data_IF_694864808001
#
_entry.id   IF_694864808001
#
_cell.length_a   1.000
_cell.length_b   1.000
_cell.length_c   1.000
_cell.angle_alpha   90.00
_cell.angle_beta   90.00
_cell.angle_gamma   90.00
#
_symmetry.space_group_name_H-M   'P 1'
#
loop_
_entity.id
_entity.type
_entity.pdbx_description
1 polymer ?
#
# COMPACT_ATOMS: atom_id res chain seq x y z
N UNK A 1 7.57 18.68 15.16
CA UNK A 1 8.01 20.16 14.25
C UNK A 1 9.05 20.67 14.82
N UNK A 2 9.49 21.91 15.75
CA UNK A 2 10.36 22.20 16.58
C UNK A 2 11.37 21.09 17.17
N UNK A 3 11.05 20.08 17.99
CA UNK A 3 11.88 18.81 18.25
C UNK A 3 12.52 18.07 17.10
N UNK A 4 11.92 17.99 16.35
CA UNK A 4 12.24 16.74 15.02
C UNK A 4 13.91 17.64 14.46
N UNK A 5 13.48 19.13 14.94
CA UNK A 5 14.66 19.78 13.83
C UNK A 5 15.85 19.95 14.83
N UNK A 6 15.52 20.37 15.93
CA UNK A 6 16.31 19.93 17.09
C UNK A 6 17.36 18.79 16.69
N UNK A 7 16.64 17.57 16.86
CA UNK A 7 17.30 16.18 16.76
C UNK A 7 17.89 16.63 15.79
N UNK A 8 17.50 16.74 14.31
CA UNK A 8 18.41 16.78 13.05
C UNK A 8 19.85 17.33 13.43
N UNK A 9 19.49 18.19 14.35
CA UNK A 9 20.98 18.83 14.14
C UNK A 9 21.69 19.09 16.04
N UNK A 10 21.18 18.08 16.08
CA UNK A 10 21.98 17.25 17.77
C UNK A 10 22.05 17.98 18.38
N UNK A 11 20.83 18.91 18.54
CA UNK A 11 20.59 19.61 19.85
C UNK A 11 19.90 19.11 21.20
N UNK A 12 20.11 18.69 21.81
CA UNK A 12 20.05 18.22 23.62
C UNK A 12 18.84 18.69 24.12
N UNK A 13 18.66 20.38 23.78
CA UNK A 13 17.59 21.09 24.78
C UNK A 13 16.55 21.80 23.83
N UNK A 14 15.48 21.44 23.10
CA UNK A 14 14.69 22.06 22.11
C UNK A 14 14.33 23.82 22.80
N UNK A 15 13.72 23.21 23.96
CA UNK A 15 13.60 24.50 24.53
C UNK A 15 14.42 25.58 24.81
N UNK A 16 15.79 25.44 25.13
CA UNK A 16 16.88 26.46 25.27
C UNK A 16 16.58 27.01 24.02
N UNK A 17 16.62 25.92 22.76
CA UNK A 17 16.86 26.29 21.32
C UNK A 17 16.04 27.41 21.18
N UNK A 18 14.73 27.15 21.15
CA UNK A 18 13.60 27.83 20.67
C UNK A 18 13.71 29.09 21.39
N UNK A 19 13.65 29.05 22.85
CA UNK A 19 13.72 30.43 23.63
C UNK A 19 14.48 31.49 23.14
N UNK A 20 15.65 31.43 21.99
CA UNK A 20 16.48 31.95 21.47
C UNK A 20 15.98 33.29 20.37
N UNK A 21 15.12 31.97 19.58
CA UNK A 21 14.38 32.87 18.83
C UNK A 21 13.37 33.80 18.64
N UNK A 22 13.37 35.18 17.73
CA UNK A 22 12.32 35.78 18.20
C UNK A 22 10.86 35.31 18.18
N UNK A 23 10.08 36.21 18.43
CA UNK A 23 8.57 35.99 19.19
C UNK A 23 7.68 35.80 17.88
N UNK A 24 8.22 36.39 16.65
CA UNK A 24 7.58 35.69 15.55
C UNK A 24 7.76 34.58 14.40
N UNK A 25 9.61 33.73 15.31
CA UNK A 25 9.75 32.70 14.27
C UNK A 25 9.13 32.03 15.26
N UNK A 26 8.56 31.79 16.49
CA UNK A 26 8.52 30.85 17.20
C UNK A 26 6.70 30.67 18.00
N UNK A 27 6.04 29.32 17.73
CA UNK A 27 4.78 29.41 18.51
C UNK A 27 4.42 27.99 19.36
N UNK A 28 3.50 28.38 20.16
CA UNK A 28 2.99 26.57 21.13
C UNK A 28 1.54 26.94 20.33
N UNK A 29 1.42 25.62 20.16
CA UNK A 29 0.00 25.13 19.76
C UNK A 29 -0.20 23.81 21.00
N UNK A 30 -1.53 23.87 21.79
CA UNK A 30 -1.74 22.86 22.14
C UNK A 30 -2.95 22.47 21.40
N UNK A 31 -2.68 20.89 21.20
CA UNK A 31 -3.45 20.40 20.39
C UNK A 31 -4.51 19.49 21.24
N UNK A 32 -5.87 20.05 21.16
CA UNK A 32 -6.72 19.69 21.88
C UNK A 32 -7.84 18.45 21.50
N UNK A 33 -7.12 18.37 20.00
CA UNK A 33 -8.19 17.02 19.63
C UNK A 33 -7.18 16.24 19.09
N UNK A 34 -7.00 14.47 19.78
CA UNK A 34 -6.48 13.77 19.33
C UNK A 34 -5.84 12.75 20.34
N UNK A 35 -5.41 13.57 21.72
CA UNK A 35 -5.29 12.72 23.20
C UNK A 35 -5.81 12.56 24.13
N UNK A 36 -6.77 11.20 23.23
CA UNK A 36 -7.49 10.55 24.17
C UNK A 36 -6.68 9.17 24.67
N UNK A 37 -5.82 9.64 26.09
CA UNK A 37 -5.05 8.12 26.43
C UNK A 37 -3.75 8.46 27.11
N UNK A 38 -3.12 9.42 26.29
CA UNK A 38 -2.02 9.64 26.38
C UNK A 38 -1.45 11.22 27.46
N UNK A 39 -1.30 10.70 28.70
CA UNK A 39 -0.98 11.82 29.96
C UNK A 39 0.42 12.61 29.30
N UNK A 40 0.67 13.28 28.13
CA UNK A 40 1.79 14.11 27.55
C UNK A 40 0.87 15.06 27.66
N UNK A 41 2.41 16.91 27.53
CA UNK A 41 1.75 17.91 27.79
C UNK A 41 1.07 17.94 26.25
N UNK A 42 0.14 18.64 25.90
CA UNK A 42 -0.89 18.83 24.82
C UNK A 42 0.40 20.07 24.21
N UNK A 43 0.94 20.22 24.61
CA UNK A 43 1.73 21.70 23.75
C UNK A 43 3.07 21.17 22.81
N UNK A 44 2.82 21.61 21.85
CA UNK A 44 4.07 21.70 20.86
C UNK A 44 4.26 22.63 20.15
N UNK A 45 5.44 22.74 19.86
CA UNK A 45 6.51 24.14 19.64
C UNK A 45 6.19 24.25 18.01
N UNK A 46 6.44 25.05 17.37
CA UNK A 46 6.72 25.08 16.17
C UNK A 46 7.34 26.50 15.69
N UNK A 47 7.75 26.40 15.09
CA UNK A 47 8.61 26.96 14.51
C UNK A 47 8.27 27.35 12.88
N UNK A 48 8.75 29.24 12.58
CA UNK A 48 8.77 29.59 10.82
C UNK A 48 9.75 29.27 10.47
N UNK A 49 10.01 29.12 8.78
CA UNK A 49 10.96 28.94 7.84
C UNK A 49 12.25 29.93 8.40
N UNK A 50 12.09 30.88 8.93
CA UNK A 50 12.98 31.67 9.37
C UNK A 50 13.21 31.48 10.76
N UNK A 51 12.71 31.01 11.55
CA UNK A 51 13.31 30.71 13.03
C UNK A 51 13.96 28.87 12.24
N UNK A 52 13.52 28.37 11.84
CA UNK A 52 14.35 27.49 10.95
C UNK A 52 15.63 27.44 10.62
N UNK A 53 16.01 28.86 9.14
CA UNK A 53 16.84 29.16 9.54
C UNK A 53 17.73 29.90 10.04
N UNK A 54 17.34 30.60 11.30
CA UNK A 54 17.90 31.14 12.61
C UNK A 54 18.64 30.38 13.25
N UNK A 55 17.99 28.56 13.77
CA UNK A 55 18.39 27.59 14.08
C UNK A 55 19.32 26.96 13.52
N UNK A 56 19.59 26.58 12.77
CA UNK A 56 20.51 25.76 11.55
C UNK A 56 21.74 26.80 11.45
N UNK A 57 21.42 27.93 11.41
CA UNK A 57 23.37 28.95 11.01
C UNK A 57 23.53 29.32 12.61
N UNK A 58 23.14 29.51 13.72
CA UNK A 58 23.74 29.41 14.76
C UNK A 58 24.03 27.95 15.78
N UNK A 59 23.64 27.33 14.86
CA UNK A 59 24.25 25.71 15.72
C UNK A 59 25.96 25.57 15.39
N UNK A 60 26.08 25.50 16.55
CA UNK A 60 27.54 25.18 16.61
C UNK A 60 28.17 24.72 15.57
N UNK A 61 27.80 23.31 15.11
CA UNK A 61 27.93 22.12 13.74
C UNK A 61 28.27 22.90 12.84
N UNK A 62 27.56 24.27 12.28
CA UNK A 62 27.48 24.71 11.38
C UNK A 62 28.86 25.12 10.52
N UNK A 63 29.90 25.52 11.62
CA UNK A 63 30.78 25.84 11.36
C UNK A 63 31.94 24.21 11.06
N UNK A 64 31.55 23.49 11.42
CA UNK A 64 32.45 21.79 11.53
C UNK A 64 32.21 21.73 10.05
N UNK A 65 32.88 21.03 9.27
CA UNK A 65 32.94 20.58 7.92
C UNK A 65 32.66 18.76 7.99
N UNK A 66 31.63 18.39 6.90
CA UNK A 66 31.13 16.99 7.57
C UNK A 66 29.34 17.16 7.91
N UNK A 67 29.17 18.17 8.88
CA UNK A 67 28.03 17.81 9.90
C UNK A 67 26.79 18.44 8.80
N UNK A 68 25.67 18.25 8.99
CA UNK A 68 24.32 18.94 7.91
C UNK A 68 24.16 20.32 8.39
N UNK A 69 24.34 20.94 9.67
CA UNK A 69 23.96 22.04 9.48
C UNK A 69 25.38 22.79 8.59
N UNK A 70 26.34 22.45 8.53
CA UNK A 70 27.44 23.54 7.39
C UNK A 70 26.96 22.91 6.08
N UNK A 71 26.44 21.63 6.02
CA UNK A 71 26.54 21.37 4.70
C UNK A 71 25.39 22.72 4.09
N UNK A 72 24.23 22.70 4.89
CA UNK A 72 23.24 23.61 4.51
C UNK A 72 23.62 24.95 4.42
N UNK A 73 24.46 25.33 5.25
CA UNK A 73 24.58 27.06 5.32
C UNK A 73 25.73 27.08 4.23
N UNK A 74 26.55 26.26 3.88
CA UNK A 74 27.19 26.54 2.95
C UNK A 74 26.35 25.95 1.19
N UNK A 75 25.44 25.52 1.06
CA UNK A 75 24.36 25.46 -0.04
C UNK A 75 23.65 26.39 0.11
N UNK A 76 23.07 26.93 1.21
CA UNK A 76 22.73 28.43 1.28
C UNK A 76 23.52 29.46 0.86
N UNK A 77 24.42 29.53 1.42
CA UNK A 77 25.33 30.87 0.83
C UNK A 77 26.15 30.87 -0.36
N UNK A 78 26.86 29.72 -0.86
CA UNK A 78 27.14 29.77 -2.25
C UNK A 78 26.07 29.38 -3.42
N UNK A 79 25.02 28.91 -3.19
CA UNK A 79 24.95 28.15 -4.37
C UNK A 79 23.41 29.32 -4.19
N UNK A 80 22.63 28.71 -3.12
CA UNK A 80 21.01 29.40 -3.43
C UNK A 80 21.07 31.14 -3.34
N UNK A 81 21.80 31.56 -2.56
CA UNK A 81 21.55 33.06 -2.14
C UNK A 81 22.45 33.72 -3.63
N UNK A 82 23.63 33.32 -4.12
CA UNK A 82 23.96 33.51 -5.30
C UNK A 82 23.49 33.72 -6.63
N UNK A 83 22.51 32.18 -6.26
CA UNK A 83 21.52 31.93 -7.68
C UNK A 83 20.40 33.18 -8.02
N UNK A 84 19.62 33.17 -6.49
CA UNK A 84 18.52 34.09 -6.88
C UNK A 84 18.57 34.99 -6.66
N UNK A 85 20.25 36.10 -6.50
CA UNK A 85 20.65 37.49 -6.51
C UNK A 85 20.63 37.49 -8.17
N UNK A 86 21.49 36.53 -8.85
CA UNK A 86 21.73 36.71 -9.82
C UNK A 86 20.41 36.45 -11.28
N UNK A 87 19.41 35.19 -10.83
CA UNK A 87 18.56 35.54 -11.72
C UNK A 87 17.15 35.49 -11.34
N UNK A 88 16.97 36.12 -9.88
CA UNK A 88 15.59 36.23 -9.43
C UNK A 88 15.18 35.31 -8.90
N UNK A 89 15.47 34.26 -9.44
CA UNK A 89 15.14 32.99 -8.56
C UNK A 89 15.83 31.56 -8.81
N UNK A 90 15.79 30.49 -7.18
CA UNK A 90 16.14 29.30 -7.92
C UNK A 90 15.46 28.51 -8.79
N UNK A 91 16.77 27.94 -9.77
CA UNK A 91 15.95 27.05 -10.77
C UNK A 91 17.37 25.85 -10.39
N UNK A 92 16.34 24.77 -9.44
CA UNK A 92 16.90 23.38 -9.24
C UNK A 92 17.07 22.83 -10.74
N UNK A 93 18.57 22.86 -10.99
CA UNK A 93 18.63 22.21 -12.75
C UNK A 93 18.46 20.54 -12.88
N UNK A 94 18.35 19.85 -11.70
CA UNK A 94 17.82 18.51 -11.81
C UNK A 94 16.85 18.54 -10.86
N UNK A 95 15.61 18.22 -10.77
CA UNK A 95 14.77 18.15 -9.71
C UNK A 95 15.16 16.94 -8.75
N UNK A 96 15.68 17.00 -7.76
CA UNK A 96 16.14 15.41 -7.24
C UNK A 96 14.79 14.89 -7.09
N UNK A 97 14.94 13.63 -7.74
CA UNK A 97 13.78 12.17 -7.74
C UNK A 97 13.60 12.41 -6.20
N UNK A 98 12.38 12.66 -5.98
CA UNK A 98 11.86 12.10 -4.54
C UNK A 98 11.80 10.48 -4.54
N UNK A 99 13.09 10.30 -4.29
CA UNK A 99 12.89 8.43 -3.14
C UNK A 99 12.26 8.72 -1.86
N UNK A 100 11.34 8.34 -1.92
CA UNK A 100 10.37 8.35 -0.63
C UNK A 100 11.19 7.05 -0.25
N UNK A 101 12.28 7.27 0.83
CA UNK A 101 12.60 5.95 2.09
C UNK A 101 11.12 4.99 2.42
N UNK A 102 10.29 5.75 2.68
CA UNK A 102 8.63 4.71 3.08
C UNK A 102 8.29 4.42 1.88
N UNK A 103 7.69 3.14 1.70
CA UNK A 103 7.19 2.26 0.88
C UNK A 103 5.76 2.88 0.44
N UNK A 104 5.76 3.38 -0.49
CA UNK A 104 4.59 3.99 -1.37
C UNK A 104 3.60 2.79 -1.12
N UNK A 105 2.56 2.75 -0.14
CA UNK A 105 1.20 2.44 0.28
C UNK A 105 -0.28 2.26 -0.39
N UNK A 106 -0.77 0.71 -0.60
CA UNK A 106 -1.67 0.85 -1.60
C UNK A 106 -3.09 1.96 -0.96
N UNK A 107 -3.29 2.73 -1.91
CA UNK A 107 -4.55 3.48 -1.61
C UNK A 107 -6.09 2.99 -1.14
N UNK A 108 -6.65 3.83 -0.06
CA UNK A 108 -8.37 2.91 0.06
C UNK A 108 -8.66 2.49 -1.37
N UNK A 109 -8.80 3.62 -2.76
CA UNK A 109 -9.35 2.83 -3.50
C UNK A 109 -8.72 1.35 -4.12
N UNK A 110 -7.50 1.62 -4.08
CA UNK A 110 -7.14 0.23 -4.61
C UNK A 110 -7.39 -1.15 -3.56
N UNK A 111 -7.23 -0.57 -2.11
CA UNK A 111 -7.88 -2.04 -1.24
C UNK A 111 -9.45 -2.19 -1.45
N UNK A 112 -10.15 -1.02 -1.77
CA UNK A 112 -11.96 -1.44 -2.36
C UNK A 112 -11.69 -2.13 -3.51
N UNK A 113 -11.31 -2.19 -4.21
CA UNK A 113 -10.80 -2.36 -5.67
C UNK A 113 -11.02 -4.25 -5.32
N UNK A 114 -9.26 -4.44 -4.48
CA UNK A 114 -8.89 -5.68 -4.18
C UNK A 114 -10.10 -6.73 -3.23
N UNK A 115 -10.85 -5.82 -2.40
CA UNK A 115 -11.63 -5.95 -1.53
C UNK A 115 -13.36 -6.93 -2.47
N UNK A 116 -13.04 -5.81 -3.62
CA UNK A 116 -14.22 -6.56 -4.67
C UNK A 116 -13.75 -7.75 -5.36
N UNK A 117 -12.49 -7.98 -5.44
CA UNK A 117 -11.71 -8.79 -6.00
C UNK A 117 -11.78 -10.29 -5.22
N UNK A 118 -11.90 -10.35 -3.87
CA UNK A 118 -12.38 -11.25 -2.88
C UNK A 118 -13.52 -11.39 -2.72
N UNK A 119 -14.47 -10.73 -2.97
CA UNK A 119 -16.04 -11.09 -2.86
C UNK A 119 -16.24 -11.66 -3.96
N UNK A 120 -15.55 -11.31 -5.18
CA UNK A 120 -16.02 -11.86 -6.32
C UNK A 120 -15.39 -13.76 -6.07
N UNK A 121 -14.49 -14.07 -5.55
CA UNK A 121 -13.67 -15.05 -5.58
C UNK A 121 -14.38 -15.95 -4.41
N UNK A 122 -15.01 -15.15 -3.48
CA UNK A 122 -15.28 -15.81 -2.19
C UNK A 122 -17.18 -15.82 -2.24
N UNK A 123 -17.75 -15.26 -3.09
CA UNK A 123 -19.02 -15.17 -3.26
C UNK A 123 -19.69 -16.23 -4.28
N UNK A 124 -20.72 -17.11 -3.77
CA UNK A 124 -21.78 -17.90 -4.07
C UNK A 124 -20.68 -19.30 -3.34
N UNK A 125 -20.07 -19.54 -2.30
CA UNK A 125 -19.71 -20.60 -1.81
C UNK A 125 -20.67 -20.38 -0.08
N UNK A 126 -21.23 -21.49 0.16
CA UNK A 126 -21.38 -21.56 1.63
C UNK A 126 -20.88 -20.88 2.55
N UNK A 127 -19.81 -21.45 2.33
CA UNK A 127 -18.60 -20.56 3.95
C UNK A 127 -17.86 -19.28 3.47
N UNK A 128 -18.65 -18.29 2.48
CA UNK A 128 -18.41 -17.23 2.07
C UNK A 128 -17.03 -16.66 2.82
N UNK A 129 -17.57 -16.05 4.64
CA UNK A 129 -16.16 -15.64 5.38
C UNK A 129 -14.68 -16.40 5.48
N UNK A 130 -15.38 -17.37 5.55
CA UNK A 130 -14.29 -18.46 5.72
C UNK A 130 -13.20 -18.24 4.40
N UNK A 131 -14.12 -18.04 3.46
CA UNK A 131 -13.42 -18.26 2.12
C UNK A 131 -12.83 -16.79 1.95
N UNK A 132 -13.69 -15.71 2.27
CA UNK A 132 -12.96 -14.63 2.29
C UNK A 132 -11.28 -14.46 3.29
N UNK A 133 -11.91 -14.70 4.32
CA UNK A 133 -10.40 -14.51 5.20
C UNK A 133 -9.62 -15.73 4.80
N UNK A 134 -9.89 -16.68 4.30
CA UNK A 134 -8.29 -17.56 3.53
C UNK A 134 -7.97 -17.18 2.68
N UNK A 135 -8.62 -16.06 1.90
CA UNK A 135 -8.16 -15.57 0.58
C UNK A 135 -7.23 -14.38 0.99
N UNK A 136 -7.50 -13.68 1.93
CA UNK A 136 -6.85 -12.41 2.25
C UNK A 136 -5.55 -13.01 3.53
N UNK A 137 -5.47 -14.58 3.94
CA UNK A 137 -4.23 -14.92 4.34
C UNK A 137 -3.41 -15.59 3.39
N UNK A 138 -3.73 -16.28 1.75
CA UNK A 138 -2.66 -16.34 1.16
C UNK A 138 -2.36 -14.77 0.11
N UNK A 139 -3.20 -13.95 0.23
CA UNK A 139 -2.32 -12.86 -0.07
C UNK A 139 -1.55 -11.82 0.74
N UNK A 140 -1.17 -12.07 2.11
CA UNK A 140 -0.25 -11.97 2.86
C UNK A 140 0.73 -13.19 2.95
N UNK A 141 0.37 -14.74 2.94
CA UNK A 141 1.73 -14.59 2.58
C UNK A 141 2.81 -14.77 1.68
N UNK A 142 2.18 -14.09 0.86
CA UNK A 142 3.02 -13.98 -0.81
C UNK A 142 3.42 -12.70 -0.71
N UNK A 143 2.83 -11.70 -0.20
CA UNK A 143 3.19 -10.51 -0.10
C UNK A 143 4.39 -10.21 1.04
N UNK A 144 4.46 -10.96 2.35
CA UNK A 144 5.22 -11.18 3.61
C UNK A 144 4.32 -10.48 4.12
N UNK A 145 3.55 -9.14 4.03
CA UNK A 145 3.46 -8.61 4.79
C UNK A 145 2.24 -8.82 5.91
N UNK A 146 2.81 -9.03 7.38
CA UNK A 146 1.46 -9.47 8.19
C UNK A 146 0.47 -8.51 8.51
N UNK A 147 -0.70 -8.78 8.74
CA UNK A 147 -2.05 -8.05 9.60
C UNK A 147 -1.56 -6.91 11.12
N UNK A 148 -1.06 -5.98 11.06
CA UNK A 148 -2.50 -4.81 10.12
C UNK A 148 -2.20 -4.21 8.91
N UNK A 149 -0.44 -4.31 8.58
CA UNK A 149 0.03 -3.00 7.87
C UNK A 149 -0.90 -3.09 6.33
N UNK A 150 -0.76 -2.13 5.72
CA UNK A 150 -1.46 -2.05 4.18
C UNK A 150 -0.09 -2.49 3.11
N UNK A 151 -0.69 -3.07 2.29
CA UNK A 151 -0.01 -3.51 1.23
C UNK A 151 0.82 -2.56 0.36
N UNK A 152 2.40 -2.65 -0.05
CA UNK A 152 2.73 -2.05 -1.12
C UNK A 152 2.27 -1.74 -2.11
N UNK A 153 2.64 -0.31 -3.10
CA UNK A 153 2.41 -0.59 -4.07
C UNK A 153 3.60 -1.40 -5.11
N UNK A 154 4.57 -1.95 -4.86
CA UNK A 154 5.66 -2.22 -5.54
C UNK A 154 5.06 -4.06 -5.46
N UNK A 155 4.19 -4.14 -4.58
CA UNK A 155 3.84 -6.14 -4.68
C UNK A 155 2.58 -6.16 -5.55
N UNK A 156 1.74 -5.07 -5.96
CA UNK A 156 0.90 -5.30 -6.56
C UNK A 156 0.87 -6.21 -7.76
N UNK A 157 2.07 -6.72 -8.23
CA UNK A 157 2.60 -8.16 -9.34
C UNK A 157 2.04 -9.21 -8.70
N UNK A 158 2.35 -9.54 -7.55
CA UNK A 158 2.55 -10.15 -6.71
C UNK A 158 1.23 -10.40 -6.02
N UNK A 159 0.28 -9.65 -5.74
CA UNK A 159 -1.32 -9.48 -5.36
C UNK A 159 -1.95 -10.11 -6.97
N UNK A 160 -1.40 -8.96 -7.57
CA UNK A 160 -2.29 -9.74 -9.02
C UNK A 160 -2.38 -11.29 -9.99
N UNK A 161 -0.75 -11.88 -9.27
CA UNK A 161 -0.53 -13.71 -9.76
C UNK A 161 -1.57 -14.06 -8.85
N UNK A 162 -1.45 -13.89 -7.44
CA UNK A 162 -1.93 -14.92 -6.49
C UNK A 162 -3.57 -14.53 -6.83
N UNK A 163 -4.16 -13.39 -6.95
CA UNK A 163 -5.91 -13.38 -7.08
C UNK A 163 -6.30 -13.89 -8.54
N UNK A 164 -4.86 -14.11 -9.61
CA UNK A 164 -5.09 -14.87 -10.78
C UNK A 164 -5.11 -16.76 -10.17
N UNK A 165 -4.88 -17.09 -9.60
CA UNK A 165 -3.99 -18.68 -9.44
C UNK A 165 -5.33 -18.68 -8.58
N UNK A 166 -5.93 -17.88 -7.02
CA UNK A 166 -7.24 -18.33 -6.30
C UNK A 166 -8.59 -17.88 -7.42
N UNK A 167 -8.64 -17.58 -7.95
CA UNK A 167 -9.34 -16.85 -9.04
C UNK A 167 -10.02 -18.44 -9.89
N UNK A 168 -9.03 -18.69 -10.78
CA UNK A 168 -8.87 -20.09 -11.10
C UNK A 168 -9.65 -21.66 -10.50
N UNK A 169 -8.99 -21.49 -9.35
CA UNK A 169 -9.28 -22.68 -8.05
C UNK A 169 -10.82 -21.93 -7.85
N UNK A 170 -10.63 -20.49 -7.26
CA UNK A 170 -12.88 -21.15 -7.09
C UNK A 170 -13.64 -20.56 -7.89
N UNK A 171 -13.33 -20.82 -9.46
CA UNK A 171 -14.05 -21.18 -10.39
C UNK A 171 -14.32 -22.60 -10.69
N UNK A 172 -13.13 -23.33 -10.59
CA UNK A 172 -13.33 -24.47 -11.11
C UNK A 172 -14.38 -25.60 -10.04
N UNK A 173 -14.54 -25.10 -8.80
CA UNK A 173 -14.84 -25.45 -7.56
C UNK A 173 -16.45 -24.80 -8.02
N UNK A 174 -16.60 -23.90 -8.40
CA UNK A 174 -18.12 -23.46 -8.80
C UNK A 174 -19.02 -24.37 -10.04
N UNK A 175 -18.16 -24.34 -10.91
CA UNK A 175 -18.45 -25.28 -11.96
C UNK A 175 -18.89 -26.41 -11.82
N UNK A 176 -18.16 -27.22 -10.64
CA UNK A 176 -18.29 -28.63 -10.34
C UNK A 176 -19.72 -28.48 -9.18
N UNK A 177 -19.89 -27.49 -8.11
CA UNK A 177 -21.31 -27.62 -7.64
C UNK A 177 -22.30 -26.93 -8.54
N UNK A 178 -21.99 -26.08 -9.52
CA UNK A 178 -22.91 -26.23 -10.85
C UNK A 178 -23.29 -27.32 -11.77
N UNK A 179 -22.40 -28.29 -12.02
CA UNK A 179 -22.58 -29.63 -12.76
C UNK A 179 -23.39 -30.73 -11.58
N UNK A 180 -23.23 -30.37 -10.51
CA UNK A 180 -23.97 -31.34 -10.18
C UNK A 180 -25.25 -31.09 -9.73
N UNK A 181 -25.39 -29.84 -9.27
CA UNK A 181 -26.94 -29.24 -8.99
C UNK A 181 -27.79 -29.81 -10.42
N UNK A 182 -26.99 -29.99 -11.33
CA UNK A 182 -27.73 -30.01 -12.53
C UNK A 182 -27.69 -31.01 -13.31
N UNK A 183 -26.91 -32.23 -12.25
CA UNK A 183 -27.38 -34.07 -12.41
C UNK A 183 -28.31 -34.10 -11.34
N UNK A 184 -28.23 -33.35 -10.32
CA UNK A 184 -29.41 -33.85 -9.31
C UNK A 184 -30.54 -33.44 -9.86
N UNK A 185 -30.93 -32.23 -10.24
CA UNK A 185 -31.86 -31.78 -10.68
C UNK A 185 -32.85 -32.71 -11.94
N UNK A 186 -31.64 -33.15 -12.98
CA UNK A 186 -32.18 -33.96 -13.91
C UNK A 186 -32.73 -35.08 -14.02
N UNK A 187 -31.75 -35.86 -13.28
CA UNK A 187 -31.42 -37.04 -12.99
C UNK A 187 -32.26 -37.75 -11.37
N UNK A 188 -32.27 -37.07 -10.32
CA UNK A 188 -32.98 -36.77 -9.48
C UNK A 188 -34.06 -36.64 -9.39
N UNK A 189 -34.54 -35.67 -9.57
CA UNK A 189 -36.01 -34.45 -9.39
C UNK A 189 -36.52 -34.94 -10.74
N UNK A 190 -36.02 -34.72 -11.94
CA UNK A 190 -37.09 -35.41 -13.56
C UNK A 190 -37.24 -36.68 -13.20
N UNK A 191 -36.13 -37.13 -13.69
CA UNK A 191 -35.83 -38.70 -13.75
C UNK A 191 -36.48 -39.56 -12.93
N UNK A 192 -36.48 -39.24 -11.31
CA UNK A 192 -36.89 -40.13 -10.30
C UNK A 192 -35.59 -41.22 -10.19
N UNK A 193 -34.53 -41.19 -10.71
CA UNK A 193 -33.76 -42.18 -10.53
C UNK A 193 -33.26 -42.59 -9.03
N UNK A 194 -32.47 -43.48 -7.97
CA UNK A 194 -31.99 -43.82 -7.50
C UNK A 194 -30.98 -42.48 -6.83
N UNK A 195 -31.22 -41.75 -5.80
CA UNK A 195 -30.25 -40.69 -5.55
C UNK A 195 -29.15 -41.73 -5.12
N UNK A 196 -29.10 -42.36 -4.22
CA UNK A 196 -27.42 -42.64 -3.96
C UNK A 196 -26.86 -43.50 -5.23
N UNK A 197 -27.29 -43.94 -6.20
CA UNK A 197 -26.26 -44.13 -7.08
C UNK A 197 -25.57 -42.97 -7.95
N UNK A 198 -26.92 -42.04 -8.23
CA UNK A 198 -26.38 -40.86 -8.81
C UNK A 198 -25.26 -40.36 -8.30
N UNK A 199 -25.09 -40.06 -6.87
CA UNK A 199 -24.25 -39.31 -6.05
C UNK A 199 -23.01 -40.32 -5.63
N UNK A 200 -23.09 -41.65 -6.67
CA UNK A 200 -22.08 -42.17 -5.98
C UNK A 200 -21.32 -41.83 -7.47
N UNK A 201 -22.10 -42.23 -8.51
CA UNK A 201 -21.72 -42.11 -9.87
C UNK A 201 -20.59 -40.76 -9.97
N UNK A 202 -21.46 -39.83 -9.35
CA UNK A 202 -20.85 -38.25 -9.37
C UNK A 202 -19.26 -38.20 -8.33
N UNK A 203 -18.97 -39.01 -7.31
CA UNK A 203 -18.40 -38.75 -6.74
C UNK A 203 -16.95 -39.81 -7.55
N UNK A 204 -17.32 -40.65 -8.28
CA UNK A 204 -16.27 -41.76 -9.21
C UNK A 204 -15.87 -40.62 -10.48
N UNK A 205 -16.94 -39.79 -10.97
CA UNK A 205 -16.31 -39.00 -12.15
C UNK A 205 -15.47 -37.81 -11.56
N UNK A 206 -15.51 -37.54 -10.50
CA UNK A 206 -14.76 -35.80 -9.50
C UNK A 206 -13.86 -36.15 -9.59
N UNK A 207 -13.40 -38.11 -9.09
CA UNK A 207 -12.51 -38.59 -8.92
C UNK A 207 -11.27 -38.34 -9.96
N UNK A 208 -11.59 -39.15 -10.91
CA UNK A 208 -11.67 -39.46 -12.30
C UNK A 208 -10.86 -37.54 -13.08
N UNK A 209 -11.92 -36.78 -12.92
CA UNK A 209 -11.78 -35.25 -13.35
C UNK A 209 -10.32 -34.83 -12.63
N UNK A 210 -10.12 -34.77 -11.64
CA UNK A 210 -9.36 -34.43 -10.62
C UNK A 210 -7.81 -34.91 -11.10
N UNK A 211 -7.82 -36.12 -11.79
CA UNK A 211 -6.22 -37.08 -12.38
C UNK A 211 -5.95 -36.39 -13.54
N UNK A 212 -7.04 -35.59 -14.19
CA UNK A 212 -6.94 -35.02 -15.84
C UNK A 212 -6.96 -33.75 -15.95
N UNK A 213 -7.38 -32.62 -15.08
CA UNK A 213 -7.58 -31.13 -15.35
C UNK A 213 -5.89 -30.50 -15.07
N UNK A 214 -5.02 -31.27 -14.64
CA UNK A 214 -3.48 -30.60 -14.89
C UNK A 214 -3.06 -30.17 -16.11
N UNK A 215 -3.42 -30.93 -16.87
CA UNK A 215 -2.65 -30.72 -18.28
C UNK A 215 -3.95 -29.61 -19.57
N UNK A 216 -5.04 -29.61 -18.88
CA UNK A 216 -5.98 -28.83 -20.28
C UNK A 216 -6.35 -27.02 -19.68
N UNK A 217 -5.52 -26.32 -18.68
CA UNK A 217 -5.84 -25.54 -18.19
C UNK A 217 -5.04 -24.11 -18.73
N UNK A 218 -4.08 -24.24 -19.56
CA UNK A 218 -3.49 -23.77 -20.10
C UNK A 218 -3.91 -22.60 -21.31
N UNK A 219 -5.37 -23.02 -21.85
CA UNK A 219 -5.05 -22.35 -23.00
C UNK A 219 -6.71 -21.00 -23.37
N UNK A 220 -7.46 -21.25 -22.39
CA UNK A 220 -8.68 -20.57 -22.51
C UNK A 220 -8.86 -19.56 -21.31
N UNK A 221 -8.08 -18.77 -21.19
CA UNK A 221 -7.50 -17.52 -20.51
C UNK A 221 -7.82 -16.05 -20.81
N UNK A 222 -8.74 -15.88 -22.42
CA UNK A 222 -7.79 -15.39 -23.47
C UNK A 222 -8.32 -13.58 -23.81
N UNK A 223 -9.41 -13.12 -22.97
CA UNK A 223 -9.87 -11.83 -23.41
C UNK A 223 -10.66 -10.56 -22.53
N UNK A 224 -11.39 -10.91 -21.55
CA UNK A 224 -11.86 -10.56 -20.88
C UNK A 224 -11.29 -10.17 -19.67
N UNK A 225 -10.97 -11.02 -19.07
CA UNK A 225 -10.06 -11.79 -17.73
C UNK A 225 -8.60 -10.56 -17.57
N UNK A 226 -7.78 -11.24 -18.43
CA UNK A 226 -6.67 -10.39 -18.94
C UNK A 226 -7.64 -8.67 -18.40
N UNK A 227 -8.23 -8.37 -18.89
CA UNK A 227 -8.49 -6.72 -19.23
C UNK A 227 -8.43 -6.31 -17.91
N UNK A 228 -9.18 -7.42 -16.79
CA UNK A 228 -9.50 -6.52 -15.32
C UNK A 228 -8.54 -6.38 -14.76
N UNK A 229 -7.84 -7.51 -14.69
CA UNK A 229 -6.13 -7.83 -14.44
C UNK A 229 -5.19 -6.67 -14.83
N UNK A 230 -5.28 -6.61 -16.05
CA UNK A 230 -4.39 -5.65 -16.95
C UNK A 230 -4.80 -4.11 -16.77
N UNK A 231 -5.92 -4.00 -16.09
CA UNK A 231 -6.48 -2.86 -15.63
C UNK A 231 -6.06 -2.42 -14.28
N UNK A 232 -5.89 -3.06 -13.57
CA UNK A 232 -5.29 -3.25 -11.90
C UNK A 232 -3.71 -3.00 -12.42
N UNK A 233 -2.81 -3.83 -13.19
CA UNK A 233 -1.37 -3.23 -13.67
C UNK A 233 -1.13 -2.56 -14.26
N UNK A 234 -2.26 -1.74 -15.17
CA UNK A 234 -2.13 -0.40 -16.06
C UNK A 234 -2.06 1.00 -15.13
N UNK A 235 -3.26 1.02 -13.84
CA UNK A 235 -3.40 1.86 -13.35
C UNK A 235 -2.37 1.95 -12.56
N UNK A 236 -1.39 1.10 -11.78
CA UNK A 236 -0.39 0.60 -10.54
C UNK A 236 0.62 1.57 -12.02
N UNK A 237 0.91 1.13 -12.90
CA UNK A 237 2.05 1.80 -13.76
C UNK A 237 1.79 3.50 -14.11
N UNK A 238 0.33 3.84 -14.64
CA UNK A 238 0.41 5.01 -15.06
C UNK A 238 0.70 6.29 -13.54
N UNK A 239 0.11 5.11 -12.58
CA UNK A 239 0.31 6.13 -10.83
C UNK A 239 1.63 6.44 -10.69
N UNK A 240 3.06 5.14 -10.94
CA UNK A 240 4.55 5.35 -11.18
C UNK A 240 4.82 6.41 -12.25
N UNK A 241 3.88 6.71 -13.06
CA UNK A 241 4.48 7.31 -14.16
C UNK A 241 3.98 8.85 -14.35
N UNK A 242 2.72 8.99 -13.65
CA UNK A 242 2.60 10.47 -13.51
C UNK A 242 2.93 11.38 -12.05
N UNK A 243 3.75 10.22 -10.61
CA UNK A 243 4.90 10.51 -10.27
C UNK A 243 5.87 11.19 -10.54
N UNK A 244 6.32 11.05 -12.29
CA UNK A 244 7.83 10.88 -12.50
C UNK A 244 7.89 12.06 -13.16
N UNK A 245 7.10 12.89 -13.50
CA UNK A 245 7.38 14.65 -13.97
C UNK A 245 7.20 16.08 -12.43
#
# INVERSE_FOLDING_TARGET
VAADICQALGITNPTEAIRKLDNDEKNTLSLTEGIHGSAGNPNVNIISESGMYTLVLRCRDAVKQGTVPHRFRKWVTNELLPQIRKTGSYKVSQQPQYHPQSPELLSHDDLSNLTRLVWCMSNGFHFNQSWSNAIWYALRQVTGIPSPQRFEVQKIPLLAEECRRIYMITNQFKNVIFEAEKQVIRRCLRKRENAERVISEMQQSLEGAAQSNVSTLNSTLAQWEEREINLFAQRSHNRVAHHSY
#
